data_IF_247992720236
#
_entry.id   IF_247992720236
#
_cell.length_a   1.000
_cell.length_b   1.000
_cell.length_c   1.000
_cell.angle_alpha   90.00
_cell.angle_beta   90.00
_cell.angle_gamma   90.00
#
_symmetry.space_group_name_H-M   'P 1'
#
loop_
_entity.id
_entity.type
_entity.pdbx_description
1 polymer ?
#
# COMPACT_ATOMS: atom_id res chain seq x y z
N UNK A 1 9.10 11.11 -4.93
CA UNK A 1 8.24 11.01 -3.76
C UNK A 1 8.19 10.89 -2.26
N UNK A 2 9.50 10.59 -2.65
CA UNK A 2 9.89 10.21 -0.31
C UNK A 2 10.39 11.67 0.28
N UNK A 3 10.52 12.98 -0.31
CA UNK A 3 11.50 14.21 0.19
C UNK A 3 10.31 15.11 0.50
N UNK A 4 8.72 14.80 -0.14
CA UNK A 4 7.73 16.22 0.16
C UNK A 4 7.03 15.33 1.80
N UNK A 5 6.68 16.24 2.60
CA UNK A 5 6.56 15.86 3.57
C UNK A 5 4.76 15.35 3.14
N UNK A 6 4.24 14.45 4.57
CA UNK A 6 2.72 14.11 3.87
C UNK A 6 1.77 14.98 3.98
N UNK A 7 2.15 16.05 4.75
CA UNK A 7 1.26 17.32 4.39
C UNK A 7 1.16 17.88 3.16
N UNK A 8 1.98 18.45 2.69
CA UNK A 8 1.91 18.94 1.32
C UNK A 8 1.35 18.39 0.26
N UNK A 9 0.97 17.35 0.42
CA UNK A 9 0.41 16.21 -0.63
C UNK A 9 -1.43 16.44 -0.17
N UNK A 10 -1.68 17.30 0.72
CA UNK A 10 -2.76 17.65 1.23
C UNK A 10 -3.40 19.02 0.72
N UNK A 11 -2.48 19.84 0.60
CA UNK A 11 -2.62 21.44 -0.35
C UNK A 11 -3.43 20.88 -1.46
N UNK A 12 -3.23 20.21 -2.60
CA UNK A 12 -3.90 21.00 -3.78
C UNK A 12 -4.94 19.88 -3.89
N UNK A 13 -4.93 18.71 -3.28
CA UNK A 13 -6.37 17.68 -2.57
C UNK A 13 -7.37 18.82 -2.04
N UNK A 14 -6.95 19.75 -1.05
CA UNK A 14 -7.92 20.43 -0.18
C UNK A 14 -8.29 21.37 -1.07
N UNK A 15 -7.46 22.31 -1.64
CA UNK A 15 -7.88 22.99 -3.44
C UNK A 15 -8.96 22.59 -3.98
N UNK A 16 -8.85 21.45 -4.39
CA UNK A 16 -10.05 21.10 -5.03
C UNK A 16 -11.04 20.30 -4.63
N UNK A 17 -11.13 19.71 -3.91
CA UNK A 17 -12.07 18.80 -3.14
C UNK A 17 -12.77 19.60 -1.56
N UNK A 18 -12.04 20.76 -0.93
CA UNK A 18 -12.59 21.30 0.54
C UNK A 18 -12.04 20.29 1.26
N UNK A 19 -12.31 20.38 2.47
CA UNK A 19 -12.17 19.72 3.92
C UNK A 19 -13.39 18.81 3.62
N UNK A 20 -12.89 17.32 3.37
CA UNK A 20 -13.92 16.70 3.17
C UNK A 20 -13.43 14.87 3.23
N UNK A 21 -14.22 13.83 3.40
CA UNK A 21 -14.00 12.70 3.86
C UNK A 21 -13.17 12.03 2.02
N UNK A 22 -13.72 12.63 0.97
CA UNK A 22 -13.14 12.40 -0.28
C UNK A 22 -11.00 12.72 -0.04
N UNK A 23 -11.43 13.90 -0.02
CA UNK A 23 -9.87 14.78 0.40
C UNK A 23 -9.22 13.62 0.70
N UNK A 24 -9.65 13.44 2.21
CA UNK A 24 -9.12 12.38 2.80
C UNK A 24 -8.40 11.24 2.40
N UNK A 25 -9.36 9.93 1.74
CA UNK A 25 -9.05 8.96 0.54
C UNK A 25 -8.20 9.46 -0.38
N UNK A 26 -8.34 10.46 -1.22
CA UNK A 26 -7.37 10.89 -2.13
C UNK A 26 -5.91 11.14 -1.59
N UNK A 27 -5.75 11.86 -0.60
CA UNK A 27 -4.53 12.26 -0.01
C UNK A 27 -3.57 10.66 0.28
N UNK A 28 -4.63 9.83 1.16
CA UNK A 28 -3.97 8.62 1.46
C UNK A 28 -3.72 7.81 0.45
N UNK A 29 -4.60 7.46 -1.06
CA UNK A 29 -3.76 7.05 -1.77
C UNK A 29 -2.87 7.96 -2.75
N UNK A 30 -2.69 9.23 -2.84
CA UNK A 30 -1.26 9.56 -3.24
C UNK A 30 -0.08 8.89 -2.74
N UNK A 31 -0.15 8.89 -1.03
CA UNK A 31 0.88 9.26 -0.30
C UNK A 31 1.17 7.59 -0.90
N UNK A 32 0.34 6.34 -0.33
CA UNK A 32 0.69 4.86 -0.73
C UNK A 32 0.89 4.48 -1.75
N UNK A 33 0.39 5.52 -2.73
CA UNK A 33 0.59 4.80 -4.34
C UNK A 33 2.21 4.52 -4.49
N UNK A 34 3.24 4.79 -3.96
CA UNK A 34 4.78 4.77 -4.29
C UNK A 34 5.48 3.34 -4.14
N UNK A 35 5.13 2.49 -3.01
CA UNK A 35 6.03 1.42 -2.98
C UNK A 35 4.69 0.57 -3.93
N UNK A 36 3.64 0.44 -3.94
CA UNK A 36 3.34 -0.65 -5.30
C UNK A 36 3.82 -0.33 -6.41
N UNK A 37 3.78 0.79 -6.86
CA UNK A 37 4.60 1.33 -8.54
C UNK A 37 5.92 0.55 -8.48
N UNK A 38 6.88 1.24 -7.39
CA UNK A 38 7.79 1.30 -7.34
C UNK A 38 8.17 -0.90 -7.49
N UNK A 39 7.65 -1.34 -6.66
CA UNK A 39 8.22 -2.86 -5.99
C UNK A 39 7.24 -3.75 -7.57
N UNK A 40 6.38 -3.09 -8.22
CA UNK A 40 5.66 -3.68 -8.98
C UNK A 40 7.14 -3.84 -10.44
N UNK A 41 7.27 -2.33 -10.79
CA UNK A 41 8.41 -2.18 -11.58
C UNK A 41 9.48 -2.86 -11.14
N UNK A 42 9.86 -3.04 -9.96
CA UNK A 42 11.28 -4.06 -9.80
C UNK A 42 10.95 -5.61 -9.49
N UNK A 43 9.60 -5.75 -10.01
CA UNK A 43 9.52 -7.33 -9.51
C UNK A 43 9.60 -7.90 -10.86
N UNK A 44 9.08 -6.36 -12.02
CA UNK A 44 9.26 -6.96 -13.43
C UNK A 44 10.50 -7.04 -14.12
N UNK A 45 11.29 -5.97 -13.54
CA UNK A 45 12.76 -6.13 -13.72
C UNK A 45 13.77 -7.61 -13.71
N UNK A 46 13.03 -8.07 -12.49
CA UNK A 46 13.64 -8.59 -11.97
C UNK A 46 13.70 -10.19 -13.01
N UNK A 47 12.85 -10.53 -13.42
CA UNK A 47 12.02 -11.15 -14.14
C UNK A 47 13.23 -11.44 -15.55
N UNK A 48 14.44 -12.94 -15.11
CA UNK A 48 15.19 -13.28 -15.90
C UNK A 48 14.93 -13.13 -17.32
N UNK A 49 15.69 -12.77 -18.26
CA UNK A 49 15.94 -12.67 -19.48
C UNK A 49 15.52 -13.69 -20.57
N UNK A 50 15.86 -14.83 -20.12
CA UNK A 50 15.66 -15.99 -20.92
C UNK A 50 14.47 -16.30 -20.50
N UNK A 51 13.68 -16.22 -19.62
CA UNK A 51 12.19 -16.35 -19.68
C UNK A 51 11.23 -15.33 -20.89
N UNK A 52 12.11 -14.13 -20.42
CA UNK A 52 11.15 -13.36 -21.64
C UNK A 52 11.72 -13.95 -23.06
N UNK A 53 12.90 -13.41 -23.79
CA UNK A 53 13.15 -14.25 -24.71
C UNK A 53 12.34 -15.91 -25.20
N UNK A 54 12.28 -16.74 -24.22
CA UNK A 54 11.46 -17.84 -24.68
C UNK A 54 10.01 -17.72 -24.92
N UNK A 55 9.33 -16.78 -23.76
CA UNK A 55 8.26 -16.60 -24.30
C UNK A 55 8.32 -15.47 -25.79
N UNK A 56 8.77 -15.04 -26.00
CA UNK A 56 8.80 -14.34 -27.23
C UNK A 56 9.11 -14.93 -28.32
N UNK A 57 9.98 -16.19 -28.15
CA UNK A 57 10.41 -17.41 -29.48
C UNK A 57 9.12 -18.22 -29.94
N UNK A 58 8.05 -18.44 -28.43
CA UNK A 58 7.04 -19.30 -28.49
C UNK A 58 6.10 -18.33 -29.27
N UNK A 59 5.93 -17.07 -29.52
CA UNK A 59 4.80 -16.14 -30.32
C UNK A 59 4.23 -15.59 -29.54
N UNK A 60 4.42 -16.04 -28.27
CA UNK A 60 3.44 -15.03 -27.28
C UNK A 60 3.62 -13.09 -27.37
N UNK A 61 2.48 -12.76 -27.71
CA UNK A 61 2.12 -11.01 -27.74
C UNK A 61 2.47 -10.77 -26.64
N UNK A 62 2.51 -9.47 -26.55
CA UNK A 62 2.72 -8.45 -25.24
C UNK A 62 2.09 -8.54 -24.23
N UNK A 63 0.55 -8.61 -24.12
CA UNK A 63 -0.27 -8.79 -23.39
C UNK A 63 -0.33 -10.38 -22.41
N UNK A 64 0.10 -11.28 -23.51
CA UNK A 64 -0.04 -12.75 -23.53
C UNK A 64 1.16 -13.01 -22.77
N UNK A 65 2.44 -12.08 -22.54
CA UNK A 65 3.68 -12.31 -22.18
C UNK A 65 3.53 -11.79 -20.65
N UNK A 66 2.65 -10.19 -20.64
CA UNK A 66 2.50 -9.34 -19.29
C UNK A 66 2.00 -10.43 -18.56
N UNK A 67 0.69 -10.72 -19.08
CA UNK A 67 -0.05 -11.17 -18.10
C UNK A 67 0.06 -13.21 -17.47
N UNK A 68 0.74 -13.69 -18.79
CA UNK A 68 1.02 -15.21 -18.58
C UNK A 68 2.08 -15.46 -17.95
N UNK A 69 3.25 -14.77 -17.95
CA UNK A 69 4.58 -14.72 -18.14
C UNK A 69 5.64 -13.42 -16.70
N UNK A 70 5.34 -12.78 -17.04
CA UNK A 70 5.81 -11.57 -16.11
C UNK A 70 5.30 -11.01 -15.06
N UNK A 71 3.86 -11.16 -15.05
CA UNK A 71 2.84 -10.91 -13.66
C UNK A 71 3.24 -12.20 -12.67
N UNK A 72 2.61 -12.82 -12.89
CA UNK A 72 2.81 -14.13 -12.31
C UNK A 72 4.61 -14.17 -11.67
N UNK A 73 5.75 -13.97 -12.64
CA UNK A 73 7.13 -13.78 -12.01
C UNK A 73 7.76 -13.23 -10.82
N UNK A 74 6.61 -12.12 -10.95
CA UNK A 74 6.71 -10.78 -10.44
C UNK A 74 5.93 -10.51 -9.50
N UNK A 75 4.73 -11.08 -9.22
CA UNK A 75 4.48 -11.34 -7.96
C UNK A 75 4.52 -11.64 -6.74
N UNK A 76 5.99 -11.77 -5.89
CA UNK A 76 6.09 -11.31 -4.87
C UNK A 76 6.58 -10.50 -4.58
N UNK A 77 7.19 -9.49 -5.65
CA UNK A 77 7.54 -8.24 -5.61
C UNK A 77 6.03 -7.26 -5.20
N UNK A 78 4.95 -8.09 -6.28
CA UNK A 78 3.63 -7.34 -6.22
C UNK A 78 3.22 -7.19 -4.88
N UNK A 79 3.05 -8.33 -4.34
CA UNK A 79 2.71 -8.55 -2.71
C UNK A 79 3.56 -7.86 -2.09
N UNK A 80 4.97 -7.46 -1.96
CA UNK A 80 5.69 -6.62 -0.89
C UNK A 80 4.99 -5.42 -1.05
N UNK A 81 4.93 -4.83 -2.22
CA UNK A 81 4.43 -3.66 -2.61
C UNK A 81 3.31 -3.13 -2.27
N UNK A 82 2.03 -4.19 -2.16
CA UNK A 82 0.97 -4.35 -1.44
C UNK A 82 1.17 -3.64 0.01
N UNK A 83 1.89 -4.82 0.36
CA UNK A 83 2.23 -4.60 1.73
C UNK A 83 2.20 -3.11 2.51
N UNK A 84 3.75 -3.04 1.88
CA UNK A 84 3.86 -1.36 2.02
C UNK A 84 2.53 -0.40 1.98
N UNK A 85 2.46 -0.14 0.68
CA UNK A 85 1.45 0.82 0.50
C UNK A 85 0.11 0.64 1.92
N UNK A 86 -0.22 -0.84 1.94
CA UNK A 86 -1.31 -1.03 3.03
C UNK A 86 -0.85 -0.37 4.49
N UNK A 87 0.44 -0.25 4.78
CA UNK A 87 1.22 -0.44 5.85
C UNK A 87 1.18 1.73 6.14
N UNK A 88 1.85 2.11 4.96
CA UNK A 88 1.77 3.52 4.69
C UNK A 88 0.34 4.44 4.59
N UNK A 89 -0.80 3.78 3.96
CA UNK A 89 -1.89 3.88 4.15
C UNK A 89 -3.02 4.39 5.43
N UNK A 90 -2.23 3.08 6.42
CA UNK A 90 -3.11 2.69 7.65
C UNK A 90 -2.27 3.68 8.51
N UNK A 91 -0.69 4.33 8.16
CA UNK A 91 0.08 5.09 9.25
C UNK A 91 -0.82 6.19 9.09
N UNK A 92 -1.91 6.94 7.60
CA UNK A 92 -2.24 8.16 7.36
C UNK A 92 -3.70 8.47 7.79
N UNK A 93 -3.98 7.33 8.65
CA UNK A 93 -5.29 7.57 9.00
C UNK A 93 -5.47 8.63 9.87
N UNK A 94 -4.54 8.73 10.93
CA UNK A 94 -4.79 10.12 11.65
C UNK A 94 -4.35 11.05 11.16
N UNK A 95 -3.60 11.66 9.79
CA UNK A 95 -3.58 12.29 8.84
C UNK A 95 -4.55 12.93 8.33
N UNK A 96 -5.68 11.77 7.76
CA UNK A 96 -6.86 11.99 6.66
C UNK A 96 -7.78 12.56 7.41
N UNK A 97 -7.85 12.60 9.04
CA UNK A 97 -8.21 13.29 10.44
C UNK A 97 -8.89 14.23 10.17
N UNK A 98 -7.56 14.84 9.85
CA UNK A 98 -7.26 16.51 10.08
C UNK A 98 -8.44 16.84 8.87
N UNK A 99 -7.93 16.15 7.75
CA UNK A 99 -9.38 16.56 6.58
C UNK A 99 -10.81 16.31 7.16
N UNK A 100 -10.88 15.93 7.56
CA UNK A 100 -12.55 15.31 8.23
C UNK A 100 -12.86 14.45 7.55
N UNK A 101 -11.87 13.16 7.05
CA UNK A 101 -12.20 11.61 7.26
C UNK A 101 -12.49 11.27 8.50
N UNK A 102 -13.43 10.75 8.71
CA UNK A 102 -14.54 9.94 9.60
C UNK A 102 -13.48 8.46 10.35
N UNK A 103 -14.00 8.04 11.70
CA UNK A 103 -13.23 7.13 11.99
C UNK A 103 -12.04 6.93 12.86
N UNK A 104 -11.69 5.67 13.10
CA UNK A 104 -10.30 5.91 14.31
C UNK A 104 -9.49 6.86 14.66
N UNK A 105 -8.62 7.52 13.40
CA UNK A 105 -8.11 8.81 13.14
C UNK A 105 -8.60 9.90 14.11
N UNK A 106 -9.81 9.93 13.88
CA UNK A 106 -10.49 11.22 14.17
C UNK A 106 -10.69 10.86 15.82
N UNK A 107 -10.86 9.80 16.14
CA UNK A 107 -10.80 10.10 17.87
C UNK A 107 -9.41 9.95 18.14
N UNK A 108 -8.22 9.12 17.77
CA UNK A 108 -6.72 9.86 17.91
C UNK A 108 -6.55 11.39 18.23
N UNK A 109 -7.31 11.76 16.99
CA UNK A 109 -7.26 13.14 17.10
C UNK A 109 -7.91 14.56 18.09
N UNK A 110 -8.69 13.83 18.76
CA UNK A 110 -9.64 13.99 19.24
C UNK A 110 -9.02 14.29 20.79
N UNK A 111 -8.90 12.83 20.80
CA UNK A 111 -7.76 12.61 22.17
C UNK A 111 -6.64 13.84 22.23
N UNK A 112 -5.76 14.07 21.01
CA UNK A 112 -4.39 14.75 21.39
C UNK A 112 -5.48 16.33 21.38
N UNK A 113 -6.25 16.68 20.84
CA UNK A 113 -6.99 18.33 20.97
C UNK A 113 -7.10 18.36 22.63
N UNK A 114 -7.52 17.22 23.04
CA UNK A 114 -7.99 17.17 24.59
C UNK A 114 -7.48 16.87 25.45
N UNK A 115 -6.48 16.73 25.37
CA UNK A 115 -5.27 15.60 26.29
C UNK A 115 -5.76 14.12 26.74
N UNK A 116 -6.87 13.90 26.15
CA UNK A 116 -7.12 12.90 27.13
C UNK A 116 -6.97 11.79 26.83
N UNK A 117 -5.51 11.11 27.81
CA UNK A 117 -4.75 10.20 27.61
C UNK A 117 -5.33 8.69 27.30
N UNK A 118 -6.65 8.49 28.29
CA UNK A 118 -7.07 7.21 27.61
C UNK A 118 -7.89 6.66 26.98
N UNK A 119 -8.34 8.20 26.15
CA UNK A 119 -8.98 8.10 25.09
C UNK A 119 -8.07 7.72 23.69
N UNK A 120 -6.75 8.07 23.86
CA UNK A 120 -5.89 8.17 22.78
C UNK A 120 -4.84 7.05 22.74
N UNK A 121 -5.11 6.37 23.95
CA UNK A 121 -4.59 4.81 24.44
C UNK A 121 -5.54 4.02 23.51
N UNK A 122 -6.82 4.25 23.93
CA UNK A 122 -8.13 3.07 23.44
C UNK A 122 -8.04 3.23 21.97
N UNK A 123 -8.09 4.24 21.50
CA UNK A 123 -7.99 4.37 19.73
C UNK A 123 -6.69 4.20 19.59
N UNK A 124 -5.49 4.62 19.53
CA UNK A 124 -4.45 4.65 19.48
C UNK A 124 -4.20 2.76 19.30
N UNK A 125 -4.06 2.07 20.45
CA UNK A 125 -4.12 0.44 20.08
C UNK A 125 -5.17 -0.20 19.09
N UNK A 126 -6.96 0.45 19.12
CA UNK A 126 -7.23 -0.39 18.03
C UNK A 126 -7.02 -0.06 16.91
N UNK A 127 -6.13 1.06 16.54
CA UNK A 127 -5.59 0.94 15.22
C UNK A 127 -4.20 0.31 14.96
N UNK A 128 -3.66 -0.10 16.20
CA UNK A 128 -2.43 -1.06 15.94
C UNK A 128 -3.02 -2.47 15.88
N UNK A 129 -3.92 -2.59 16.44
CA UNK A 129 -4.88 -4.17 15.89
C UNK A 129 -4.59 -4.54 15.10
N UNK A 130 -5.80 -3.61 14.35
CA UNK A 130 -5.83 -3.74 13.02
C UNK A 130 -4.69 -3.61 12.48
N UNK A 131 -3.88 -3.10 12.07
CA UNK A 131 -2.08 -2.43 11.57
C UNK A 131 -1.82 -4.00 11.65
N UNK A 132 -1.68 -4.48 12.79
CA UNK A 132 -1.08 -6.02 13.06
C UNK A 132 -1.84 -7.25 12.16
N UNK A 133 -3.21 -7.33 13.10
CA UNK A 133 -4.01 -8.14 11.81
C UNK A 133 -3.74 -8.14 10.28
N UNK A 134 -3.83 -6.73 9.69
CA UNK A 134 -3.42 -6.92 8.21
C UNK A 134 -2.40 -7.48 8.15
N UNK A 135 -0.83 -6.56 8.47
CA UNK A 135 -0.04 -7.16 8.40
C UNK A 135 0.29 -8.90 8.31
N UNK A 136 -0.36 -9.36 9.45
CA UNK A 136 0.00 -10.53 9.54
C UNK A 136 -0.58 -11.97 8.32
N UNK A 137 -2.21 -11.26 8.30
CA UNK A 137 -2.83 -11.48 7.25
C UNK A 137 -2.20 -12.05 6.04
N UNK A 138 -1.82 -10.68 5.70
CA UNK A 138 -0.87 -9.87 4.27
C UNK A 138 0.61 -11.02 4.21
N UNK A 139 1.51 -11.35 5.56
CA UNK A 139 2.48 -12.00 5.33
C UNK A 139 2.56 -12.99 5.01
N UNK A 140 1.16 -13.77 5.74
CA UNK A 140 0.90 -15.19 5.64
C UNK A 140 0.30 -15.40 4.05
N UNK A 141 -0.21 -14.46 3.65
CA UNK A 141 -0.45 -14.37 2.01
C UNK A 141 0.15 -14.90 1.11
N UNK A 142 1.37 -13.58 1.41
CA UNK A 142 2.79 -13.54 0.85
C UNK A 142 3.65 -14.81 0.76
N UNK A 143 3.76 -15.48 1.54
CA UNK A 143 4.50 -16.36 2.16
C UNK A 143 3.77 -17.75 1.43
N UNK A 144 2.86 -18.27 1.14
CA UNK A 144 1.81 -19.32 0.33
C UNK A 144 2.20 -19.48 -1.08
N UNK A 145 2.36 -17.78 -1.19
CA UNK A 145 2.47 -17.16 -3.05
C UNK A 145 3.81 -17.67 -2.96
N UNK A 146 5.27 -17.44 -2.00
CA UNK A 146 6.35 -18.27 -2.24
C UNK A 146 6.75 -19.40 -2.09
N UNK A 147 6.18 -20.00 -1.08
CA UNK A 147 5.93 -21.64 -1.43
C UNK A 147 5.87 -22.50 -2.17
N UNK A 148 5.33 -22.02 -3.45
CA UNK A 148 4.42 -22.83 -4.70
C UNK A 148 5.79 -22.66 -5.75
N UNK A 149 7.04 -21.49 -5.33
CA UNK A 149 8.08 -21.70 -6.44
C UNK A 149 8.83 -22.68 -5.99
N UNK A 150 9.40 -22.81 -4.37
CA UNK A 150 10.23 -24.18 -3.70
C UNK A 150 9.87 -25.54 -4.84
N UNK A 151 8.38 -25.59 -4.98
CA UNK A 151 8.23 -27.10 -5.01
C UNK A 151 8.73 -27.33 -6.79
N UNK A 152 8.92 -26.40 -7.65
CA UNK A 152 9.32 -26.48 -9.28
C UNK A 152 10.56 -26.57 -9.74
N UNK A 153 11.50 -27.16 -8.51
CA UNK A 153 13.34 -27.60 -8.50
C UNK A 153 13.46 -29.13 -8.26
#
# INVERSE_FOLDING_TARGET
MQTMPSFVYLIPVLILFGVSPVAGLIAVVIYAMPPVVRLTNLGIRLVPFEVVEASHAFGATYLQRLFGTLIPLALPNVFAGINQTIMMALAMVVIAALVGAPGLGAEVLSAQGTVNLALGLQSGTAVALIAIVIDRSLYLYGERMQQHRKVGH
#
